data_IF_575711630604
#
_entry.id   IF_575711630604
#
_cell.length_a   1.000
_cell.length_b   1.000
_cell.length_c   1.000
_cell.angle_alpha   90.00
_cell.angle_beta   90.00
_cell.angle_gamma   90.00
#
_symmetry.space_group_name_H-M   'P 1'
#
loop_
_entity.id
_entity.type
_entity.pdbx_description
1 polymer ?
#
# COMPACT_ATOMS: atom_id res chain seq x y z
N UNK A 1 -32.56 62.63 38.88
CA UNK A 1 -33.86 61.62 37.87
C UNK A 1 -33.23 62.39 36.46
N UNK A 2 -33.03 61.58 35.96
CA UNK A 2 -33.31 61.70 34.23
C UNK A 2 -32.77 60.59 33.42
N UNK A 3 -34.15 59.52 33.31
CA UNK A 3 -34.16 58.28 32.60
C UNK A 3 -34.16 58.57 31.25
N UNK A 4 -33.44 58.02 30.42
CA UNK A 4 -33.26 57.85 29.05
C UNK A 4 -33.91 56.41 28.50
N UNK A 5 -34.08 56.35 27.98
CA UNK A 5 -35.05 55.03 26.72
C UNK A 5 -34.41 54.72 25.61
N UNK A 6 -34.14 53.25 24.91
CA UNK A 6 -34.50 53.47 23.47
C UNK A 6 -32.75 53.06 22.92
N UNK A 7 -32.82 52.22 22.57
CA UNK A 7 -33.42 51.36 21.10
C UNK A 7 -32.72 50.31 20.66
N UNK A 8 -33.12 49.16 21.04
CA UNK A 8 -32.65 47.79 19.74
C UNK A 8 -32.13 47.69 18.51
N UNK A 9 -30.99 47.41 18.64
CA UNK A 9 -30.82 47.08 16.99
C UNK A 9 -30.08 45.90 16.59
N UNK A 10 -30.85 44.90 16.56
CA UNK A 10 -30.37 43.53 16.45
C UNK A 10 -29.28 43.31 14.89
N UNK A 11 -28.52 43.28 15.02
CA UNK A 11 -27.43 42.72 14.25
C UNK A 11 -26.96 41.45 13.55
N UNK A 12 -28.20 40.73 13.02
CA UNK A 12 -28.37 39.28 12.24
C UNK A 12 -27.48 39.37 11.81
N UNK A 13 -25.98 38.45 11.84
CA UNK A 13 -24.64 37.93 11.12
C UNK A 13 -25.06 36.70 10.73
N UNK A 14 -25.58 36.24 9.46
CA UNK A 14 -25.48 35.05 8.93
C UNK A 14 -24.10 34.49 8.99
N UNK A 15 -23.41 33.67 10.08
CA UNK A 15 -22.25 32.98 10.07
C UNK A 15 -22.75 31.24 9.54
N UNK A 16 -22.42 31.34 8.47
CA UNK A 16 -22.38 29.77 7.58
C UNK A 16 -21.36 28.98 8.47
N UNK A 17 -22.01 28.31 9.09
CA UNK A 17 -21.29 27.23 10.13
C UNK A 17 -21.27 25.70 8.97
N UNK A 18 -19.86 26.08 8.35
CA UNK A 18 -19.29 25.32 7.51
C UNK A 18 -19.25 23.71 8.57
N UNK A 19 -20.17 23.22 8.64
CA UNK A 19 -19.95 21.19 9.13
C UNK A 19 -19.49 20.75 8.20
N UNK A 20 -17.96 20.89 8.74
CA UNK A 20 -16.81 19.79 7.82
C UNK A 20 -17.54 18.42 8.06
N UNK A 21 -18.81 17.54 7.35
CA UNK A 21 -19.01 16.25 8.10
C UNK A 21 -17.44 15.59 8.24
N UNK A 22 -17.29 15.41 9.39
CA UNK A 22 -15.77 14.39 9.60
C UNK A 22 -16.76 12.49 9.23
N UNK A 23 -16.32 12.64 7.64
CA UNK A 23 -16.43 11.55 7.62
C UNK A 23 -15.74 10.43 7.88
N UNK A 24 -16.04 9.50 8.71
CA UNK A 24 -15.39 8.52 9.17
C UNK A 24 -14.08 8.06 8.16
N UNK A 25 -12.88 8.67 8.81
CA UNK A 25 -11.73 8.00 7.45
C UNK A 25 -11.76 6.57 8.22
N UNK A 26 -12.62 5.46 7.59
CA UNK A 26 -12.35 4.09 7.51
C UNK A 26 -10.66 3.88 7.84
N UNK A 27 -10.46 3.72 9.03
CA UNK A 27 -9.25 3.03 9.07
C UNK A 27 -9.03 1.46 9.23
N UNK A 28 -9.15 1.06 7.53
CA UNK A 28 -9.09 -0.46 7.16
C UNK A 28 -7.79 -1.62 7.71
N UNK A 29 -7.82 -1.92 8.83
CA UNK A 29 -7.15 -2.35 9.74
C UNK A 29 -7.37 -3.39 8.91
N UNK A 30 -6.61 -4.60 8.58
CA UNK A 30 -6.94 -5.94 7.70
C UNK A 30 -7.54 -6.65 9.32
N UNK A 31 -8.14 -6.62 10.33
CA UNK A 31 -8.68 -7.30 10.49
C UNK A 31 -10.49 -7.31 10.33
N UNK A 32 -10.72 -6.71 9.24
CA UNK A 32 -11.72 -6.64 9.38
C UNK A 32 -12.78 -7.04 7.68
N UNK A 33 -11.22 -8.06 6.61
CA UNK A 33 -12.04 -7.99 5.43
C UNK A 33 -12.72 -9.99 5.58
N UNK A 34 -13.91 -9.40 4.82
CA UNK A 34 -14.63 -10.89 4.35
C UNK A 34 -13.23 -11.59 3.35
N UNK A 35 -14.17 -12.93 3.79
CA UNK A 35 -12.92 -14.44 2.58
C UNK A 35 -13.16 -13.60 1.44
N UNK A 36 -12.17 -13.38 0.22
CA UNK A 36 -12.80 -13.08 -1.10
C UNK A 36 -11.36 -12.29 -1.90
N UNK A 37 -11.18 -12.14 -2.88
CA UNK A 37 -10.49 -11.35 -3.94
C UNK A 37 -10.26 -9.91 -3.88
N UNK A 38 -9.75 -9.05 -3.69
CA UNK A 38 -9.48 -7.88 -3.86
C UNK A 38 -8.26 -7.34 -4.66
N UNK A 39 -8.25 -6.01 -4.58
CA UNK A 39 -7.21 -5.29 -5.28
C UNK A 39 -6.84 -4.23 -4.43
N UNK A 40 -5.95 -4.08 -4.33
CA UNK A 40 -4.73 -2.83 -3.76
C UNK A 40 -4.00 -2.20 -4.30
N UNK A 41 -4.46 -0.81 -4.40
CA UNK A 41 -3.04 -0.08 -4.96
C UNK A 41 -1.94 0.16 -3.43
N UNK A 42 -0.56 -0.15 -4.70
CA UNK A 42 1.03 -0.25 -3.37
C UNK A 42 1.74 0.79 -4.19
N UNK A 43 2.53 1.16 -3.58
CA UNK A 43 4.10 1.66 -3.62
C UNK A 43 4.88 0.69 -3.06
N UNK A 44 6.03 0.70 -3.68
CA UNK A 44 7.53 0.07 -3.39
C UNK A 44 8.55 1.37 -2.78
N UNK A 45 8.90 1.46 -1.61
CA UNK A 45 9.45 2.67 -1.11
C UNK A 45 11.42 1.87 -0.90
N UNK A 46 11.70 3.04 -0.35
CA UNK A 46 13.64 2.83 -0.04
C UNK A 46 13.47 2.12 1.15
N UNK A 47 14.52 1.39 1.39
CA UNK A 47 15.02 0.72 3.16
C UNK A 47 14.70 1.64 4.19
N UNK A 48 15.11 3.29 3.57
CA UNK A 48 15.65 4.20 4.90
C UNK A 48 14.63 5.39 4.83
N UNK A 49 13.66 5.48 3.49
CA UNK A 49 12.99 6.73 3.58
C UNK A 49 11.66 6.23 3.01
N UNK A 50 10.69 7.17 3.04
CA UNK A 50 9.29 6.86 2.76
C UNK A 50 9.05 7.77 1.50
N UNK A 51 9.86 7.44 0.62
CA UNK A 51 9.96 7.78 -1.10
C UNK A 51 9.83 6.65 -1.93
N UNK A 52 9.61 6.80 -2.78
CA UNK A 52 9.39 5.72 -3.95
C UNK A 52 10.60 5.16 -4.22
N UNK A 53 11.33 3.67 -4.35
CA UNK A 53 12.11 3.15 -4.96
C UNK A 53 12.11 3.05 -6.22
N UNK A 54 13.40 2.79 -6.92
CA UNK A 54 13.19 2.61 -8.05
C UNK A 54 13.14 1.41 -8.34
N UNK A 55 12.89 0.34 -7.71
CA UNK A 55 12.56 -0.60 -8.05
C UNK A 55 11.00 -0.96 -8.21
N UNK A 56 10.27 0.18 -7.48
CA UNK A 56 8.63 0.43 -8.14
C UNK A 56 8.13 0.04 -9.37
N UNK A 57 9.27 0.62 -10.48
CA UNK A 57 8.46 0.62 -11.60
C UNK A 57 8.34 -0.78 -11.91
N UNK A 58 9.10 -2.02 -11.59
CA UNK A 58 9.30 -3.33 -11.62
C UNK A 58 8.24 -4.37 -11.17
N UNK A 59 7.59 -3.69 -10.09
CA UNK A 59 6.13 -4.31 -9.40
C UNK A 59 5.03 -3.65 -10.33
N UNK A 60 4.20 -4.61 -10.58
CA UNK A 60 3.02 -3.97 -11.12
C UNK A 60 1.84 -3.46 -10.15
N UNK A 61 1.06 -2.84 -10.77
CA UNK A 61 -0.06 -2.16 -9.69
C UNK A 61 -1.62 -2.65 -10.67
N UNK A 62 -2.81 -2.65 -9.85
CA UNK A 62 -3.07 -2.82 -8.29
C UNK A 62 -2.33 -4.36 -7.90
N UNK A 63 -1.93 -4.73 -6.52
CA UNK A 63 -1.69 -6.00 -6.15
C UNK A 63 -3.30 -6.67 -5.92
N UNK A 64 -3.22 -8.13 -6.28
CA UNK A 64 -4.79 -8.95 -5.97
C UNK A 64 -3.95 -9.05 -4.42
N UNK A 65 -5.34 -9.47 -3.73
CA UNK A 65 -5.38 -9.57 -2.17
C UNK A 65 -6.46 -10.77 -2.57
N UNK A 66 -5.85 -12.20 -1.70
CA UNK A 66 -6.75 -13.40 -1.14
C UNK A 66 -6.63 -13.16 0.21
N UNK A 67 -8.30 -12.79 0.93
CA UNK A 67 -8.19 -13.13 2.09
C UNK A 67 -9.48 -14.61 2.37
N UNK A 68 -8.77 -15.23 3.18
CA UNK A 68 -9.32 -16.65 3.79
C UNK A 68 -8.78 -16.79 5.25
N UNK A 69 -10.31 -17.26 6.23
CA UNK A 69 -10.05 -17.54 7.73
C UNK A 69 -8.66 -16.32 8.19
N UNK A 70 -9.68 -14.96 7.43
CA UNK A 70 -8.52 -13.58 8.44
C UNK A 70 -7.04 -13.51 7.99
N UNK A 71 -6.80 -14.31 7.03
CA UNK A 71 -5.31 -14.17 6.55
C UNK A 71 -5.38 -13.50 5.23
N UNK A 72 -4.38 -13.08 4.93
CA UNK A 72 -4.35 -12.05 3.67
C UNK A 72 -2.75 -12.38 2.87
N UNK A 73 -3.05 -12.73 1.67
CA UNK A 73 -2.11 -12.88 0.69
C UNK A 73 -1.71 -11.89 -0.66
N UNK A 74 -0.77 -11.44 -0.53
CA UNK A 74 -0.81 -10.59 -1.68
C UNK A 74 -0.46 -11.30 -3.13
N UNK A 75 -0.47 -10.94 -3.64
CA UNK A 75 -0.01 -11.25 -5.07
C UNK A 75 0.30 -10.12 -6.16
N UNK A 76 1.44 -10.46 -6.36
CA UNK A 76 2.27 -8.70 -7.42
C UNK A 76 2.91 -9.80 -8.41
N UNK A 77 2.52 -9.27 -9.60
CA UNK A 77 3.25 -9.18 -10.96
C UNK A 77 4.35 -8.10 -11.00
N UNK A 78 5.43 -8.92 -11.20
CA UNK A 78 7.00 -8.03 -11.50
C UNK A 78 7.12 -8.76 -12.83
N UNK A 79 7.47 -7.29 -13.49
CA UNK A 79 7.80 -7.28 -14.99
C UNK A 79 9.77 -7.54 -14.91
N UNK A 80 10.20 -7.28 -15.83
CA UNK A 80 11.80 -7.72 -16.27
C UNK A 80 11.82 -8.72 -15.32
N UNK A 81 11.08 -9.78 -15.65
CA UNK A 81 10.95 -11.04 -14.11
C UNK A 81 12.93 -11.46 -14.30
N UNK A 82 13.29 -11.85 -15.42
CA UNK A 82 14.59 -12.24 -15.46
C UNK A 82 15.66 -11.80 -15.05
N UNK A 83 15.22 -10.28 -14.41
CA UNK A 83 16.49 -9.34 -13.89
C UNK A 83 16.42 -9.33 -12.56
N UNK A 84 15.13 -9.72 -11.95
CA UNK A 84 14.72 -9.85 -10.48
C UNK A 84 14.91 -11.32 -10.16
N UNK A 85 15.96 -11.96 -9.68
CA UNK A 85 16.44 -13.21 -9.16
C UNK A 85 16.39 -13.43 -7.89
N UNK A 86 15.97 -12.71 -6.62
CA UNK A 86 14.76 -13.44 -6.02
C UNK A 86 14.34 -11.97 -5.13
N UNK A 87 12.87 -12.39 -4.75
CA UNK A 87 12.15 -11.47 -3.77
C UNK A 87 11.93 -11.90 -2.67
N UNK A 88 11.84 -11.70 -1.42
CA UNK A 88 11.64 -12.19 -0.37
C UNK A 88 10.74 -10.90 0.46
N UNK A 89 9.84 -11.45 1.59
CA UNK A 89 9.13 -10.98 2.78
C UNK A 89 9.45 -10.85 3.97
N UNK A 90 9.18 -10.01 4.93
CA UNK A 90 9.54 -10.23 6.56
C UNK A 90 7.64 -11.08 6.53
N UNK A 91 7.84 -12.39 7.10
CA UNK A 91 7.10 -12.90 7.70
C UNK A 91 7.09 -13.59 9.32
N UNK A 92 6.34 -13.39 10.05
CA UNK A 92 7.05 -13.86 11.34
C UNK A 92 8.33 -13.37 12.07
N UNK A 93 9.10 -12.46 11.36
CA UNK A 93 10.29 -12.07 11.50
C UNK A 93 11.54 -12.32 11.06
N UNK A 94 11.02 -13.26 10.00
CA UNK A 94 12.00 -14.17 8.70
C UNK A 94 11.68 -13.48 7.79
N UNK A 95 12.74 -13.19 6.89
CA UNK A 95 12.64 -13.03 5.77
C UNK A 95 12.28 -14.10 4.72
N UNK A 96 11.39 -14.54 3.96
CA UNK A 96 10.62 -16.08 3.16
C UNK A 96 10.95 -15.51 1.60
N UNK A 97 11.27 -16.28 0.62
CA UNK A 97 10.99 -15.98 -0.69
C UNK A 97 9.55 -15.97 -0.97
N UNK A 98 8.93 -15.11 -1.96
CA UNK A 98 7.90 -15.12 -2.46
C UNK A 98 7.43 -16.35 -3.20
N UNK A 99 6.44 -17.31 -3.01
CA UNK A 99 5.89 -18.18 -3.99
C UNK A 99 5.70 -17.68 -5.27
N UNK A 100 6.07 -18.15 -6.33
CA UNK A 100 5.82 -18.02 -7.39
C UNK A 100 4.58 -19.00 -7.94
N UNK A 101 3.50 -18.24 -8.68
CA UNK A 101 2.14 -18.79 -8.69
C UNK A 101 2.31 -18.91 -10.08
N UNK A 102 2.75 -18.00 -10.78
CA UNK A 102 2.43 -17.71 -12.56
C UNK A 102 3.38 -17.29 -13.55
N UNK A 103 3.93 -17.80 -14.41
CA UNK A 103 5.15 -17.79 -15.18
C UNK A 103 4.59 -17.07 -16.61
N UNK A 104 5.23 -15.82 -17.24
CA UNK A 104 4.94 -15.62 -18.52
C UNK A 104 6.40 -15.26 -19.19
N UNK A 105 7.06 -16.12 -19.96
CA UNK A 105 8.66 -15.88 -20.20
C UNK A 105 8.15 -15.30 -21.70
N UNK A 106 7.38 -15.04 -22.26
CA UNK A 106 6.83 -14.46 -23.25
C UNK A 106 6.90 -12.84 -23.13
N UNK A 107 6.56 -12.27 -22.08
CA UNK A 107 6.17 -11.08 -21.71
C UNK A 107 7.18 -11.08 -20.67
N UNK A 108 8.26 -11.69 -20.39
CA UNK A 108 9.13 -11.42 -19.16
C UNK A 108 8.77 -11.29 -17.76
N UNK A 109 7.44 -11.97 -17.50
CA UNK A 109 6.77 -11.33 -16.24
C UNK A 109 6.41 -12.49 -15.27
N UNK A 110 6.49 -12.38 -14.29
CA UNK A 110 5.84 -13.64 -12.98
C UNK A 110 5.19 -12.94 -12.16
N UNK A 111 4.43 -13.72 -11.68
CA UNK A 111 3.27 -13.36 -10.29
C UNK A 111 3.78 -14.02 -9.27
N UNK A 112 3.81 -13.46 -8.24
CA UNK A 112 4.38 -13.86 -6.89
C UNK A 112 3.52 -13.70 -5.38
N UNK A 113 3.35 -14.60 -4.85
CA UNK A 113 2.20 -14.53 -3.68
C UNK A 113 3.43 -14.60 -2.48
N UNK A 114 3.05 -13.79 -1.52
CA UNK A 114 3.64 -14.08 0.29
C UNK A 114 2.12 -13.12 1.15
N UNK A 115 2.79 -13.60 2.18
CA UNK A 115 1.99 -13.32 3.52
C UNK A 115 1.72 -12.19 3.36
N UNK A 116 0.85 -11.28 3.68
CA UNK A 116 0.55 -9.49 4.53
C UNK A 116 0.00 -9.28 5.36
N UNK A 117 0.78 -9.12 6.73
CA UNK A 117 -0.11 -9.19 8.16
C UNK A 117 -1.05 -8.15 8.33
N UNK A 118 -0.63 -7.20 7.93
CA UNK A 118 -1.44 -5.66 7.73
C UNK A 118 -1.54 -4.94 6.66
N UNK A 119 -2.53 -4.86 6.05
CA UNK A 119 -2.14 -3.48 4.88
C UNK A 119 -1.91 -1.85 5.33
N UNK A 120 -2.11 -1.84 6.64
CA UNK A 120 -1.77 -0.35 7.02
C UNK A 120 -0.21 -0.09 7.49
N UNK A 121 0.65 -1.37 7.67
CA UNK A 121 1.48 -1.39 7.86
C UNK A 121 2.62 -1.65 6.82
N UNK A 122 3.72 -0.91 6.68
CA UNK A 122 4.84 -0.94 5.76
C UNK A 122 5.38 -2.48 5.94
N UNK A 123 5.12 -3.07 5.29
CA UNK A 123 6.27 -4.60 4.83
C UNK A 123 7.86 -4.33 4.38
N UNK A 124 8.42 -4.76 5.17
CA UNK A 124 9.94 -4.89 4.59
C UNK A 124 10.18 -5.78 3.88
N UNK A 125 10.62 -5.61 2.61
CA UNK A 125 11.25 -7.25 1.94
C UNK A 125 12.45 -6.82 1.21
N UNK A 126 13.37 -7.76 0.83
CA UNK A 126 14.52 -8.02 -0.09
C UNK A 126 14.35 -8.32 -1.41
N UNK A 127 15.15 -7.94 -2.35
CA UNK A 127 15.07 -7.72 -3.70
C UNK A 127 16.76 -8.30 -4.20
N UNK A 128 16.53 -9.21 -4.77
CA UNK A 128 17.88 -9.56 -5.30
C UNK A 128 17.89 -9.03 -6.96
N UNK A 129 18.92 -8.15 -7.94
CA UNK A 129 18.72 -7.76 -9.13
C UNK A 129 20.26 -8.21 -9.80
N UNK A 130 19.84 -9.20 -10.90
CA UNK A 130 21.20 -9.46 -12.00
C UNK A 130 20.58 -8.71 -13.24
N UNK A 131 21.82 -7.92 -14.29
CA UNK A 131 21.64 -7.90 -15.82
C UNK A 131 22.43 -7.85 -16.17
N UNK A 132 22.82 -9.56 -16.88
CA UNK A 132 24.10 -10.14 -17.59
C UNK A 132 24.94 -8.89 -18.32
N UNK A 133 23.88 -8.22 -19.54
CA UNK A 133 24.16 -7.76 -19.91
C UNK A 133 25.11 -6.26 -20.26
N UNK A 134 24.96 -6.07 -19.12
CA UNK A 134 26.02 -4.74 -18.58
C UNK A 134 26.80 -4.93 -17.06
N UNK A 135 26.63 -6.59 -16.79
CA UNK A 135 27.82 -6.88 -15.49
C UNK A 135 27.04 -6.39 -14.05
N UNK A 136 25.52 -6.29 -13.92
CA UNK A 136 25.18 -5.51 -12.51
C UNK A 136 24.56 -6.50 -11.98
N UNK A 137 25.02 -6.37 -10.81
CA UNK A 137 24.30 -7.32 -9.52
C UNK A 137 23.89 -6.44 -8.31
N UNK A 138 22.97 -6.81 -7.71
CA UNK A 138 22.57 -5.87 -6.54
C UNK A 138 21.87 -6.49 -5.43
N UNK A 139 21.84 -6.34 -4.62
CA UNK A 139 20.67 -6.73 -3.25
C UNK A 139 20.24 -5.89 -2.30
N UNK A 140 19.16 -5.39 -1.97
CA UNK A 140 18.57 -4.13 -1.74
C UNK A 140 17.02 -4.32 -0.55
N UNK A 141 17.26 -3.72 0.17
CA UNK A 141 16.32 -3.68 1.31
C UNK A 141 15.31 -2.71 0.80
N UNK A 142 14.02 -2.92 0.65
CA UNK A 142 12.76 -2.22 0.46
C UNK A 142 11.74 -2.68 1.35
N UNK A 143 10.69 -1.50 1.10
CA UNK A 143 9.66 -1.49 1.83
C UNK A 143 8.36 -1.56 0.84
N UNK A 144 7.31 -2.53 1.41
CA UNK A 144 6.00 -2.68 0.80
C UNK A 144 4.94 -1.43 1.31
N UNK A 145 4.34 -0.48 0.88
CA UNK A 145 3.19 0.38 2.01
C UNK A 145 2.08 0.13 0.80
N UNK A 146 1.16 -0.63 1.17
CA UNK A 146 -0.05 -0.81 1.07
C UNK A 146 -1.29 0.68 0.92
N UNK A 147 -1.98 0.57 0.32
CA UNK A 147 -2.84 1.77 0.39
C UNK A 147 -4.36 1.15 0.53
N UNK A 148 -4.58 0.84 2.17
CA UNK A 148 -5.87 0.22 2.57
C UNK A 148 -7.03 0.87 2.05
N UNK A 149 -7.07 1.88 1.95
CA UNK A 149 -8.03 3.22 1.60
C UNK A 149 -8.61 2.60 -0.28
N UNK A 150 -7.96 2.11 -1.17
CA UNK A 150 -7.61 1.37 -2.33
C UNK A 150 -8.47 -0.06 -2.59
N UNK A 151 -8.89 -0.51 -1.20
CA UNK A 151 -9.03 -2.06 -1.38
C UNK A 151 -10.64 -2.35 -1.98
N UNK A 152 -10.66 -3.06 -3.03
CA UNK A 152 -12.01 -3.29 -3.54
C UNK A 152 -12.12 -4.71 -4.04
#
# INVERSE_FOLDING_TARGET
>A
MKVIRSTSHVLLFFSFVLLFALAPVSSASAAGLADGQYSAQYVVWKADSDSTSTANTYFEKPAKLVVKDGKIKAQVTLNNSSWITSFKTLDQGVYKDAKVISTNTAANKRTVEFNVNSLTEVLPAKVSVTVPVIGYTGNYDIRLKFDAASVQ
#
